data_IF_389001254705
#
_entry.id   IF_389001254705
#
_cell.length_a   1.000
_cell.length_b   1.000
_cell.length_c   1.000
_cell.angle_alpha   90.00
_cell.angle_beta   90.00
_cell.angle_gamma   90.00
#
_symmetry.space_group_name_H-M   'P 1'
#
loop_
_entity.id
_entity.type
_entity.pdbx_description
1 polymer ?
#
# COMPACT_ATOMS: atom_id res chain seq x y z
N UNK A 1 -28.09 15.35 34.30
CA UNK A 1 -28.72 14.83 33.18
C UNK A 1 -27.67 14.92 32.28
N UNK A 2 -26.78 13.72 32.17
CA UNK A 2 -27.30 12.52 32.28
C UNK A 2 -28.34 11.60 31.52
N UNK A 3 -28.49 11.82 30.36
CA UNK A 3 -29.02 10.99 29.14
C UNK A 3 -28.99 11.21 28.08
N UNK A 4 -28.11 10.61 27.15
CA UNK A 4 -27.79 10.03 25.84
C UNK A 4 -26.22 9.25 26.31
N UNK A 5 -26.21 7.86 27.16
CA UNK A 5 -25.68 6.92 26.76
C UNK A 5 -26.26 5.63 26.51
N UNK A 6 -27.99 5.68 26.33
CA UNK A 6 -28.67 4.67 25.98
C UNK A 6 -28.92 4.44 25.24
N UNK A 7 -28.56 4.74 24.05
CA UNK A 7 -28.87 3.57 22.34
C UNK A 7 -27.43 3.06 22.65
N UNK A 8 -26.23 2.63 23.45
CA UNK A 8 -25.50 1.56 23.01
C UNK A 8 -26.28 0.23 23.76
N UNK A 9 -27.04 -0.19 24.29
CA UNK A 9 -27.37 -1.24 25.19
C UNK A 9 -28.57 -1.96 24.34
N UNK A 10 -29.30 -1.04 23.28
CA UNK A 10 -30.40 -1.72 22.80
C UNK A 10 -29.43 -3.18 21.44
N UNK A 11 -28.60 -3.44 21.38
CA UNK A 11 -27.57 -4.07 20.79
C UNK A 11 -27.39 -5.48 22.20
N UNK A 12 -27.99 -6.84 21.32
CA UNK A 12 -27.52 -7.95 21.65
C UNK A 12 -29.23 -8.61 22.61
N UNK A 13 -30.32 -8.30 22.14
CA UNK A 13 -31.64 -9.24 22.90
C UNK A 13 -32.39 -10.03 21.77
N UNK A 14 -32.27 -9.57 20.31
CA UNK A 14 -33.01 -10.71 19.56
C UNK A 14 -32.26 -11.24 18.62
N UNK A 15 -31.92 -12.31 19.00
CA UNK A 15 -31.01 -13.60 18.21
C UNK A 15 -31.22 -13.72 16.84
N UNK A 16 -31.06 -12.78 15.94
CA UNK A 16 -30.84 -13.12 14.60
C UNK A 16 -30.03 -11.92 14.17
N UNK A 17 -29.05 -12.35 13.90
CA UNK A 17 -27.67 -11.51 13.34
C UNK A 17 -28.02 -10.23 12.69
N UNK A 18 -27.37 -8.85 13.19
CA UNK A 18 -26.62 -8.25 12.68
C UNK A 18 -26.03 -7.42 13.06
N UNK A 19 -24.92 -7.17 14.14
CA UNK A 19 -24.43 -5.87 14.85
C UNK A 19 -23.22 -5.58 14.08
N UNK A 20 -22.88 -5.67 13.05
CA UNK A 20 -21.96 -4.69 12.73
C UNK A 20 -22.15 -3.47 12.38
N UNK A 21 -21.44 -2.16 12.56
CA UNK A 21 -21.36 -0.43 12.21
C UNK A 21 -21.41 -0.80 10.99
N UNK A 22 -21.65 -0.19 9.58
CA UNK A 22 -21.10 0.26 8.73
C UNK A 22 -19.79 0.76 9.25
N UNK A 23 -18.80 -0.55 8.31
CA UNK A 23 -17.18 -0.41 7.97
C UNK A 23 -17.59 -0.04 7.30
N UNK A 24 -16.66 1.72 7.49
CA UNK A 24 -16.80 2.90 6.29
C UNK A 24 -15.67 1.86 4.97
N UNK A 25 -16.77 1.55 4.14
CA UNK A 25 -16.06 0.98 2.96
C UNK A 25 -14.64 0.85 2.78
N UNK A 26 -14.42 -0.84 3.64
CA UNK A 26 -13.30 -1.66 3.30
C UNK A 26 -13.19 -1.10 1.72
N UNK A 27 -12.48 -0.52 1.00
CA UNK A 27 -12.05 -0.54 -0.84
C UNK A 27 -11.77 -1.87 -0.84
N UNK A 28 -12.45 -2.79 -1.81
CA UNK A 28 -12.30 -4.46 -2.01
C UNK A 28 -10.51 -4.25 -2.25
N UNK A 29 -10.01 -5.56 -1.19
CA UNK A 29 -8.73 -5.34 -1.28
C UNK A 29 -7.68 -5.96 -2.64
N UNK A 30 -8.18 -5.36 -3.73
CA UNK A 30 -7.29 -5.13 -5.14
C UNK A 30 -7.70 -4.09 -6.06
N UNK A 31 -7.09 -2.96 -4.97
CA UNK A 31 -7.09 -1.14 -5.89
C UNK A 31 -5.57 -1.04 -5.55
N UNK A 32 -4.70 -1.54 -5.96
CA UNK A 32 -3.47 -0.68 -5.35
C UNK A 32 -3.34 0.64 -6.36
N UNK A 33 -2.82 1.18 -5.61
CA UNK A 33 -3.40 2.91 -6.10
C UNK A 33 -3.22 3.20 -7.76
N UNK A 34 -4.19 3.60 -7.77
CA UNK A 34 -3.70 3.97 -9.71
C UNK A 34 -2.53 4.92 -9.53
N UNK A 35 -1.17 4.66 -11.01
CA UNK A 35 -0.41 5.00 -11.59
C UNK A 35 -0.79 7.08 -11.23
N UNK A 36 0.53 7.73 -11.39
CA UNK A 36 -0.21 9.00 -11.28
C UNK A 36 -0.58 9.44 -12.38
N UNK A 37 -0.26 8.42 -13.67
CA UNK A 37 -1.04 9.14 -15.17
C UNK A 37 -2.47 8.32 -15.10
N UNK A 38 -2.81 7.62 -14.13
CA UNK A 38 -4.10 7.44 -14.08
C UNK A 38 -4.45 5.77 -14.21
N UNK A 39 -2.86 4.69 -14.95
CA UNK A 39 -2.84 3.80 -15.27
C UNK A 39 -2.95 2.44 -14.45
N UNK A 40 -3.42 1.63 -14.27
CA UNK A 40 -3.21 0.34 -13.23
C UNK A 40 -1.87 0.22 -12.89
N UNK A 41 -1.27 -0.40 -11.85
CA UNK A 41 -0.26 -0.45 -11.58
C UNK A 41 0.15 -2.28 -12.22
N UNK A 42 0.98 -2.68 -13.22
CA UNK A 42 1.37 -3.84 -13.34
C UNK A 42 1.35 -4.77 -12.30
N UNK A 43 1.01 -6.24 -12.55
CA UNK A 43 1.43 -7.38 -11.85
C UNK A 43 2.28 -7.99 -11.75
N UNK A 44 3.62 -7.76 -11.35
CA UNK A 44 4.61 -8.70 -11.83
C UNK A 44 4.91 -9.94 -10.91
N UNK A 45 4.99 -11.48 -11.65
CA UNK A 45 5.49 -12.30 -11.21
C UNK A 45 6.86 -12.44 -9.81
N UNK A 46 7.31 -11.34 -9.44
CA UNK A 46 8.40 -11.06 -8.39
C UNK A 46 8.49 -9.50 -8.36
N UNK A 47 8.71 -9.24 -7.32
CA UNK A 47 9.40 -8.23 -6.49
C UNK A 47 10.21 -7.53 -6.98
N UNK A 48 10.50 -6.55 -8.24
CA UNK A 48 11.87 -5.92 -8.69
C UNK A 48 12.82 -5.78 -7.70
N UNK A 49 12.57 -5.25 -6.49
CA UNK A 49 13.38 -4.53 -5.42
C UNK A 49 13.71 -6.04 -4.68
N UNK A 50 13.45 -7.40 -5.42
CA UNK A 50 14.20 -8.66 -4.66
C UNK A 50 15.19 -9.55 -5.80
N UNK A 51 15.06 -8.51 -6.93
CA UNK A 51 15.91 -9.19 -8.44
C UNK A 51 16.73 -8.64 -8.93
N UNK A 52 16.63 -7.16 -8.02
CA UNK A 52 17.64 -5.87 -8.09
C UNK A 52 18.20 -5.24 -7.00
N UNK A 53 19.77 -5.21 -7.34
CA UNK A 53 20.08 -4.89 -6.45
C UNK A 53 21.01 -3.24 -6.86
N UNK A 54 22.12 -2.48 -6.68
CA UNK A 54 22.75 -1.38 -6.50
C UNK A 54 24.05 -1.51 -5.84
N UNK A 55 24.89 -2.14 -6.45
CA UNK A 55 26.35 -2.00 -6.12
C UNK A 55 26.73 -0.82 -5.64
N UNK A 56 26.73 0.22 -6.68
CA UNK A 56 26.90 1.60 -6.49
C UNK A 56 26.48 2.31 -5.14
N UNK A 57 25.28 1.64 -5.23
CA UNK A 57 25.04 2.40 -3.37
C UNK A 57 24.47 1.37 -2.62
N UNK A 58 25.29 0.73 -2.12
CA UNK A 58 24.76 -0.60 -1.22
C UNK A 58 24.13 -0.19 -0.28
N UNK A 59 23.82 0.76 0.41
CA UNK A 59 23.15 1.37 1.62
C UNK A 59 21.64 1.82 0.44
N UNK A 60 21.46 2.21 -0.34
CA UNK A 60 20.46 2.71 -1.10
C UNK A 60 19.15 2.13 -0.57
N UNK A 61 17.98 2.74 -0.08
CA UNK A 61 16.66 1.76 -0.12
C UNK A 61 15.93 1.59 -1.55
N UNK A 62 15.77 0.30 -1.63
CA UNK A 62 14.96 0.06 -3.10
C UNK A 62 13.52 0.36 -2.26
N UNK A 63 12.71 0.98 -3.36
CA UNK A 63 10.79 0.90 -3.97
C UNK A 63 10.62 -0.12 -4.86
N UNK A 64 9.97 -0.52 -4.86
CA UNK A 64 9.23 -1.08 -6.37
C UNK A 64 8.47 -0.36 -6.71
N UNK A 65 8.12 0.06 -8.02
CA UNK A 65 7.71 0.87 -8.50
C UNK A 65 6.94 -0.35 -9.81
N UNK A 66 5.70 -0.30 -9.60
CA UNK A 66 4.86 -0.70 -10.59
C UNK A 66 4.01 -0.09 -11.62
N UNK A 67 4.05 0.94 -11.83
CA UNK A 67 3.64 1.95 -13.22
C UNK A 67 4.26 1.75 -14.44
N UNK A 68 4.10 1.52 -15.19
CA UNK A 68 4.70 1.10 -16.53
C UNK A 68 5.35 0.39 -16.60
N UNK A 69 6.08 -0.40 -15.91
CA UNK A 69 6.43 -1.94 -15.50
C UNK A 69 6.85 -2.76 -14.33
N UNK A 70 8.00 -3.54 -13.96
CA UNK A 70 8.35 -3.65 -12.83
C UNK A 70 9.52 -3.28 -12.35
N UNK A 71 9.48 -1.97 -11.98
CA UNK A 71 10.83 -1.07 -11.93
C UNK A 71 11.54 -1.36 -10.07
N UNK A 72 12.52 -1.29 -10.18
CA UNK A 72 12.75 -0.80 -8.88
C UNK A 72 14.01 0.35 -8.93
N UNK A 73 13.45 1.15 -8.27
CA UNK A 73 13.79 2.59 -7.64
C UNK A 73 14.58 2.92 -6.70
N UNK A 74 15.98 3.12 -6.62
CA UNK A 74 17.03 3.12 -5.15
C UNK A 74 16.78 4.56 -4.87
N UNK A 75 16.81 5.02 -3.98
CA UNK A 75 16.73 5.89 -3.04
C UNK A 75 18.10 5.94 -1.82
N UNK A 76 18.39 7.13 -1.72
CA UNK A 76 19.37 7.14 -0.43
C UNK A 76 19.09 7.56 0.57
N UNK A 77 19.92 7.86 1.43
CA UNK A 77 19.10 7.58 3.24
C UNK A 77 18.97 8.95 3.16
N UNK A 78 18.82 10.48 2.27
CA UNK A 78 18.44 11.85 2.51
C UNK A 78 16.76 11.34 1.67
N UNK A 79 16.75 10.15 1.39
CA UNK A 79 15.73 10.43 -0.20
C UNK A 79 15.29 10.80 -1.62
N UNK A 80 16.98 10.94 -1.31
CA UNK A 80 17.44 11.23 -3.30
C UNK A 80 16.88 10.01 -4.09
N UNK A 81 16.24 10.11 -5.05
CA UNK A 81 16.55 9.20 -6.62
C UNK A 81 18.02 8.87 -6.77
N UNK A 82 18.70 7.78 -6.40
CA UNK A 82 19.58 7.28 -7.08
C UNK A 82 19.87 6.11 -8.31
N UNK A 83 19.04 5.95 -8.67
CA UNK A 83 18.31 4.79 -9.54
C UNK A 83 19.26 5.15 -10.89
N UNK A 84 19.55 6.08 -11.42
CA UNK A 84 20.33 6.14 -12.52
C UNK A 84 21.58 5.67 -12.01
N UNK A 85 22.42 5.87 -10.94
CA UNK A 85 24.03 5.23 -10.22
C UNK A 85 23.74 3.83 -10.79
N UNK A 86 22.79 2.96 -10.87
CA UNK A 86 22.31 1.67 -10.50
C UNK A 86 22.36 0.87 -12.05
N UNK A 87 22.37 1.61 -13.29
CA UNK A 87 22.00 1.41 -14.51
C UNK A 87 23.96 0.75 -14.90
N UNK A 88 24.44 -0.48 -14.92
CA UNK A 88 25.47 -0.34 -15.80
C UNK A 88 26.51 -0.53 -15.00
N UNK A 89 26.28 -1.35 -13.76
CA UNK A 89 27.31 -1.64 -12.51
C UNK A 89 27.67 -3.34 -13.12
#
# INVERSE_FOLDING_TARGET
MKILLFTALTVCLVGLAVCCPPQPTEAPATASPPCPDGSAPVNCAVDPCTTTTCAAQPGATCKANYCGGCNAEFYDDSGTEVTVNCFGA
#
